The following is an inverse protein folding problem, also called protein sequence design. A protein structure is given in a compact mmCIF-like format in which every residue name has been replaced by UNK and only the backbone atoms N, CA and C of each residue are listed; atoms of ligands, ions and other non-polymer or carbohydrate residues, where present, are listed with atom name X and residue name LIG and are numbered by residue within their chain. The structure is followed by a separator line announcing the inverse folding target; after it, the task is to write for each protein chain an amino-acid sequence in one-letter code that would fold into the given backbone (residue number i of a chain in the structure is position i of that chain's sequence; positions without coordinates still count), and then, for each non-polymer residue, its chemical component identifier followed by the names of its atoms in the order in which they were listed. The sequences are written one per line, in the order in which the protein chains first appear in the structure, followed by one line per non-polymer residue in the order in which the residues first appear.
data_IF_629481805458
#
_entry.id   IF_629481805458
#
_cell.length_a   1.000
_cell.length_b   1.000
_cell.length_c   1.000
_cell.angle_alpha   90.00
_cell.angle_beta   90.00
_cell.angle_gamma   90.00
#
_symmetry.space_group_name_H-M   'P 1'
#
loop_
_entity.id
_entity.type
_entity.pdbx_description
1 polymer ?
#
# COMPACT_ATOMS: atom_id res chain seq x y z
N UNK A 1 6.48 -7.98 -9.37
CA UNK A 1 5.15 -9.19 -9.64
C UNK A 1 3.92 -8.64 -9.99
N UNK A 2 3.24 -9.53 -11.06
CA UNK A 2 1.51 -9.73 -11.55
C UNK A 2 1.09 -9.87 -9.78
N UNK A 3 -0.49 -9.50 -9.93
CA UNK A 3 -1.21 -9.43 -9.25
C UNK A 3 -1.87 -10.97 -8.33
N UNK A 4 -1.64 -11.90 -9.24
CA UNK A 4 -1.73 -12.97 -8.78
C UNK A 4 -0.70 -13.82 -7.74
N UNK A 5 0.65 -13.63 -8.12
CA UNK A 5 1.91 -13.45 -7.80
C UNK A 5 2.07 -13.08 -5.99
N UNK A 6 1.25 -11.56 -6.29
CA UNK A 6 1.39 -10.66 -5.12
C UNK A 6 0.74 -11.59 -4.20
N UNK A 7 -0.61 -11.90 -4.50
CA UNK A 7 -1.70 -12.61 -3.74
C UNK A 7 -1.36 -13.56 -3.12
N UNK A 8 -0.70 -14.51 -3.99
CA UNK A 8 -0.06 -16.00 -3.37
C UNK A 8 1.16 -15.94 -2.48
N UNK A 9 2.16 -14.72 -3.40
CA UNK A 9 3.04 -13.98 -2.33
C UNK A 9 2.68 -14.01 -0.21
N UNK A 10 1.28 -12.80 -0.25
CA UNK A 10 1.42 -12.72 0.77
C UNK A 10 0.23 -13.72 1.65
N UNK A 11 -0.19 -14.25 0.94
CA UNK A 11 -0.87 -15.85 1.10
C UNK A 11 0.30 -17.05 2.08
N UNK A 12 0.82 -16.82 1.39
CA UNK A 12 2.29 -17.23 2.36
C UNK A 12 2.85 -17.30 2.94
N UNK A 13 3.26 -16.09 3.46
CA UNK A 13 3.51 -15.59 4.82
C UNK A 13 2.71 -15.23 5.61
N UNK A 14 1.77 -15.15 5.39
CA UNK A 14 0.22 -14.78 6.73
C UNK A 14 0.89 -13.50 7.30
N UNK A 15 0.64 -12.67 7.01
CA UNK A 15 1.00 -11.38 7.92
C UNK A 15 0.16 -11.57 9.20
N UNK A 16 0.96 -10.91 10.20
CA UNK A 16 -0.13 -10.99 11.56
C UNK A 16 -0.89 -9.49 11.98
N UNK A 17 -1.89 -9.60 12.82
CA UNK A 17 -2.69 -8.04 12.96
C UNK A 17 -1.59 -7.16 13.62
N UNK A 18 -0.44 -7.02 14.00
CA UNK A 18 0.69 -6.12 14.46
C UNK A 18 1.56 -6.18 13.35
N UNK A 19 1.54 -6.93 12.39
CA UNK A 19 2.91 -7.03 11.20
C UNK A 19 2.20 -5.81 10.01
N UNK A 20 3.29 -4.65 10.08
CA UNK A 20 3.21 -3.08 8.83
C UNK A 20 3.60 -4.11 7.39
N UNK A 21 2.16 -4.26 6.88
CA UNK A 21 2.49 -4.57 4.98
C UNK A 21 2.73 -2.90 4.65
N UNK A 22 4.18 -3.33 3.75
CA UNK A 22 3.92 -2.37 2.43
C UNK A 22 3.87 -2.72 1.13
N UNK A 23 2.86 -1.66 0.94
CA UNK A 23 2.44 -2.42 -0.52
C UNK A 23 2.67 -1.46 -1.89
N UNK A 24 3.37 -1.32 -2.81
CA UNK A 24 3.64 -0.61 -3.93
C UNK A 24 2.83 -0.85 -5.24
N UNK A 25 3.23 0.03 -6.04
CA UNK A 25 2.64 0.05 -7.35
C UNK A 25 3.52 0.44 -8.47
N UNK A 26 3.72 -0.08 -9.61
CA UNK A 26 4.63 0.66 -10.53
C UNK A 26 4.29 -0.01 -11.71
N UNK A 27 3.37 1.09 -12.83
CA UNK A 27 2.79 0.79 -14.00
C UNK A 27 1.79 -0.91 -13.62
N UNK A 28 2.20 -1.76 -13.84
CA UNK A 28 1.39 -3.08 -14.19
C UNK A 28 2.09 -3.84 -13.13
N UNK A 29 2.77 -3.80 -12.57
CA UNK A 29 3.93 -4.62 -11.51
C UNK A 29 3.63 -3.93 -9.78
N UNK A 30 3.64 -4.78 -9.25
CA UNK A 30 3.43 -4.77 -7.54
C UNK A 30 4.59 -4.88 -7.04
N UNK A 31 5.11 -4.57 -5.85
CA UNK A 31 6.07 -4.70 -4.72
C UNK A 31 5.43 -4.77 -3.61
N UNK A 32 5.70 -5.55 -2.10
CA UNK A 32 5.45 -5.86 -1.07
C UNK A 32 6.27 -6.37 -0.40
N UNK A 33 6.19 -6.19 1.05
CA UNK A 33 7.02 -6.45 1.69
C UNK A 33 6.42 -6.63 3.74
N UNK A 34 6.71 -7.05 4.77
CA UNK A 34 6.82 -6.75 5.68
C UNK A 34 7.66 -5.84 6.23
N UNK A 35 7.04 -5.09 7.29
CA UNK A 35 8.10 -3.59 7.64
C UNK A 35 8.44 -4.06 9.12
N UNK A 36 9.58 -4.92 9.72
CA UNK A 36 9.60 -4.97 10.95
C UNK A 36 9.24 -3.92 11.78
N UNK A 37 8.74 -3.70 13.03
CA UNK A 37 8.37 -2.86 14.26
C UNK A 37 9.27 -2.19 14.38
N UNK A 38 10.69 -2.59 14.69
CA UNK A 38 11.69 -1.80 15.57
C UNK A 38 12.64 -1.39 14.27
N UNK A 39 12.24 -1.58 12.56
CA UNK A 39 13.04 -1.40 11.80
C UNK A 39 13.00 -0.27 11.57
N UNK A 40 13.83 0.59 11.16
CA UNK A 40 14.58 2.02 11.05
C UNK A 40 13.61 1.82 9.56
N UNK A 41 13.01 2.79 8.73
CA UNK A 41 12.45 2.97 7.54
C UNK A 41 13.12 3.73 6.82
N UNK A 42 14.19 3.53 7.08
CA UNK A 42 15.92 4.13 6.21
C UNK A 42 15.80 3.22 4.65
N UNK A 43 15.83 2.21 4.67
CA UNK A 43 15.57 1.00 3.17
C UNK A 43 14.59 0.82 2.70
N UNK A 44 12.99 1.54 3.40
CA UNK A 44 12.42 1.90 2.46
C UNK A 44 12.32 2.58 1.56
N UNK A 45 13.53 3.55 0.65
CA UNK A 45 13.37 4.11 -0.46
C UNK A 45 13.57 2.95 -1.63
N UNK A 46 12.70 3.10 -2.14
CA UNK A 46 12.57 2.32 -3.65
C UNK A 46 13.62 2.83 -4.38
N UNK A 47 14.21 1.82 -5.15
CA UNK A 47 15.75 2.28 -5.90
C UNK A 47 14.52 3.00 -7.00
N UNK A 48 13.38 3.11 -7.45
CA UNK A 48 12.90 3.68 -8.34
C UNK A 48 11.42 4.20 -7.22
N UNK A 49 11.01 5.24 -8.04
CA UNK A 49 9.66 5.95 -7.11
C UNK A 49 8.68 5.28 -7.57
N UNK A 50 7.73 4.40 -6.95
CA UNK A 50 6.85 3.86 -7.13
C UNK A 50 5.32 4.67 -7.54
N UNK A 51 4.61 4.62 -8.52
CA UNK A 51 3.11 5.42 -8.66
C UNK A 51 2.40 5.43 -7.66
N UNK A 52 2.26 5.10 -6.61
CA UNK A 52 1.31 4.79 -5.34
C UNK A 52 1.81 3.74 -4.79
N UNK A 53 1.89 3.97 -3.42
CA UNK A 53 2.23 3.19 -2.28
C UNK A 53 1.61 3.11 -1.11
N UNK A 54 0.94 2.39 -0.13
CA UNK A 54 0.66 2.10 1.18
C UNK A 54 1.18 1.48 2.16
N UNK A 55 0.89 1.64 3.41
CA UNK A 55 1.52 0.91 4.36
C UNK A 55 0.22 0.55 5.23
N UNK A 56 0.52 -0.98 5.54
CA UNK A 56 -1.06 -1.29 6.78
C UNK A 56 -1.02 -1.81 7.59
N UNK A 57 -1.38 -2.24 8.57
CA UNK A 57 -1.43 -2.99 9.70
C UNK A 57 -3.05 -3.66 9.95
N UNK A 58 -3.48 -4.87 9.47
CA UNK A 58 -4.31 -5.13 9.73
C UNK A 58 -4.95 -6.87 9.93
N UNK A 59 -5.92 -7.26 10.51
CA UNK A 59 -5.97 -8.91 10.57
C UNK A 59 -6.58 -9.60 9.19
N UNK A 60 -5.55 -10.53 8.91
CA UNK A 60 -5.44 -11.30 7.32
C UNK A 60 -6.24 -11.86 7.56
N UNK A 61 -7.93 -12.14 7.51
CA UNK A 61 -8.67 -13.34 7.44
C UNK A 61 -8.04 -14.45 6.39
N UNK A 62 -6.96 -15.19 7.40
CA UNK A 62 -5.97 -16.00 6.43
C UNK A 62 -7.25 -17.79 6.54
N UNK A 63 -7.87 -17.91 7.48
CA UNK A 63 -8.19 -18.91 7.68
C UNK A 63 -9.54 -18.88 6.91
N UNK A 64 -9.86 -18.41 6.12
CA UNK A 64 -11.20 -18.04 5.43
C UNK A 64 -10.70 -17.31 3.80
N UNK A 65 -10.11 -18.47 2.50
CA UNK A 65 -9.92 -18.28 1.59
C UNK A 65 -10.65 -17.25 0.65
N UNK A 66 -11.92 -17.06 0.45
CA UNK A 66 -12.48 -16.60 -0.04
C UNK A 66 -12.90 -14.74 1.05
N UNK A 67 -13.04 -14.74 1.88
CA UNK A 67 -12.72 -13.70 2.75
C UNK A 67 -10.94 -12.79 2.52
N UNK A 68 -10.35 -13.70 1.99
CA UNK A 68 -8.59 -13.30 2.00
C UNK A 68 -8.79 -13.02 0.70
N UNK A 69 -9.26 -13.66 -0.11
CA UNK A 69 -9.14 -12.71 -1.66
C UNK A 69 -10.08 -11.80 -1.98
N UNK A 70 -11.28 -11.31 -1.04
CA UNK A 70 -12.00 -10.12 -1.27
C UNK A 70 -11.47 -9.15 -0.80
N UNK A 71 -11.03 -9.29 1.03
CA UNK A 71 -10.11 -8.81 1.62
C UNK A 71 -9.00 -7.94 0.36
N UNK A 72 -8.16 -9.16 -0.05
CA UNK A 72 -6.67 -8.46 -0.84
C UNK A 72 -7.40 -7.69 -2.18
N UNK A 73 -8.74 -7.93 -2.93
CA UNK A 73 -9.26 -7.40 -3.63
C UNK A 73 -9.81 -5.90 -3.67
N UNK A 74 -10.21 -5.72 -2.63
CA UNK A 74 -10.47 -4.49 -2.05
C UNK A 74 -9.28 -3.71 -1.47
N UNK A 75 -8.13 -3.88 -1.01
CA UNK A 75 -6.74 -3.52 -0.59
C UNK A 75 -6.28 -3.07 -2.41
N UNK A 76 -6.31 -4.11 -2.66
CA UNK A 76 -5.87 -3.59 -4.44
C UNK A 76 -6.22 -2.49 -5.08
N UNK A 77 -7.98 -2.09 -4.76
CA UNK A 77 -8.58 -1.54 -5.37
C UNK A 77 -8.29 0.11 -4.90
N UNK A 78 -7.93 0.06 -3.68
CA UNK A 78 -8.07 1.37 -2.77
C UNK A 78 -6.99 1.81 -3.10
N UNK A 79 -5.60 0.93 -3.14
CA UNK A 79 -4.62 1.15 -3.76
C UNK A 79 -4.15 1.78 -5.02
N UNK A 80 -4.84 1.12 -6.09
CA UNK A 80 -5.06 1.96 -7.24
C UNK A 80 -6.04 3.34 -7.88
N UNK A 81 -6.73 3.59 -6.68
CA UNK A 81 -7.71 4.63 -6.52
C UNK A 81 -6.60 6.01 -6.11
N UNK A 82 -5.60 5.77 -5.45
CA UNK A 82 -4.69 6.30 -5.07
C UNK A 82 -3.99 6.87 -6.31
N UNK A 83 -3.75 6.30 -7.35
CA UNK A 83 -3.23 6.63 -8.62
C UNK A 83 -3.80 7.08 -9.68
N UNK A 84 -5.00 7.52 -9.92
CA UNK A 84 -6.13 7.90 -10.53
C UNK A 84 -6.12 9.19 -9.97
N UNK A 85 -5.68 9.70 -8.69
CA UNK A 85 -6.05 11.39 -8.17
C UNK A 85 -5.02 12.12 -8.45
N UNK A 86 -5.11 12.97 -9.72
CA UNK A 86 -4.18 14.22 -9.15
C UNK A 86 -4.10 14.94 -8.09
N UNK A 87 -3.07 14.57 -7.66
CA UNK A 87 -2.95 15.34 -5.75
C UNK A 87 -4.01 15.74 -4.92
N UNK A 88 -5.07 15.34 -4.06
CA UNK A 88 -5.69 16.03 -3.70
C UNK A 88 -5.37 16.76 -2.62
N UNK A 89 -4.33 16.69 -2.03
CA UNK A 89 -3.77 16.76 -0.58
C UNK A 89 -2.86 18.10 -1.40
N UNK A 90 -2.58 18.27 -2.35
CA UNK A 90 -1.65 19.25 -3.25
C UNK A 90 -2.24 20.26 -3.11
N UNK A 91 -2.20 21.21 -1.52
CA UNK A 91 -2.32 23.05 -1.75
C UNK A 91 -1.55 23.54 -2.93
N UNK A 92 -2.42 24.48 -3.66
CA UNK A 92 -2.17 25.15 -4.90
C UNK A 92 -1.18 26.33 -4.46
N UNK A 93 -0.24 26.24 -5.05
CA UNK A 93 1.02 27.49 -4.72
C UNK A 93 0.15 28.63 -4.83
N UNK A 94 -0.67 28.89 -5.76
CA UNK A 94 -0.79 30.27 -5.72
C UNK A 94 -2.44 30.31 -4.41
N UNK A 95 -2.58 29.72 -3.67
CA UNK A 95 -3.69 30.00 -2.66
C UNK A 95 -3.06 29.80 -1.53
N UNK A 96 -1.90 30.44 -0.90
CA UNK A 96 -1.32 30.43 0.55
C UNK A 96 -2.45 30.85 1.94
N UNK A 97 -2.76 29.56 2.52
CA UNK A 97 -3.27 29.77 4.01
C UNK A 97 -2.46 30.49 4.83
N UNK A 98 -2.96 31.69 6.03
CA UNK A 98 -4.01 31.88 5.66
C UNK A 98 -4.88 32.83 5.08
N UNK A 99 -6.15 32.71 4.18
CA UNK A 99 -6.53 34.06 3.75
C UNK A 99 -7.00 35.37 3.78
N UNK A 100 -6.86 35.60 5.97
CA UNK A 100 -7.05 36.74 6.63
C UNK A 100 -6.42 36.84 7.35
N UNK A 101 -6.00 38.19 8.06
CA UNK A 101 -5.06 38.32 8.69
C UNK A 101 -6.01 39.14 10.27
#
# INVERSE_FOLDING_TARGET
MKRDELFASIEAARPGRDDIVYLARRGDEYEWRMVPVDGVIADLRPAVEPDVWMSLSAEWPVDDPQQLQAFFDDLLAELESMAVHTDRCRWPIDDPWPHTH
#
